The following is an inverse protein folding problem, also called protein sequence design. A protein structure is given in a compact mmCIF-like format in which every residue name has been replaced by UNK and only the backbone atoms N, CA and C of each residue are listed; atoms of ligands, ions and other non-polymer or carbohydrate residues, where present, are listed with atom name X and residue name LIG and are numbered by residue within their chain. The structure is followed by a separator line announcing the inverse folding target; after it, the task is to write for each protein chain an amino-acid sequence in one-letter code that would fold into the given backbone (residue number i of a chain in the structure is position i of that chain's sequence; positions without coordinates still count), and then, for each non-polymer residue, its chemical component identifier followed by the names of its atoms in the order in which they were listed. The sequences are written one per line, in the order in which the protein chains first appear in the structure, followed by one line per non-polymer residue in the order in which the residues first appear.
data_IF_823535779506
#
_entry.id   IF_823535779506
#
_cell.length_a   1.000
_cell.length_b   1.000
_cell.length_c   1.000
_cell.angle_alpha   90.00
_cell.angle_beta   90.00
_cell.angle_gamma   90.00
#
_symmetry.space_group_name_H-M   'P 1'
#
loop_
_entity.id
_entity.type
_entity.pdbx_description
1 polymer ?
#
# COMPACT_ATOMS: atom_id res chain seq x y z
N UNK A 1 2.20 -20.49 -3.37
CA UNK A 1 1.38 -19.76 -3.35
C UNK A 1 0.85 -19.20 -1.59
N UNK A 2 1.36 -19.85 -1.03
CA UNK A 2 0.94 -19.34 0.41
C UNK A 2 1.99 -17.98 1.01
N UNK A 3 3.05 -17.97 0.71
CA UNK A 3 4.02 -16.79 0.89
C UNK A 3 3.25 -15.18 0.51
N UNK A 4 2.55 -15.42 -0.66
CA UNK A 4 2.03 -14.31 -1.09
C UNK A 4 0.96 -14.16 -0.70
N UNK A 5 -0.17 -15.16 -0.56
CA UNK A 5 -1.46 -14.88 0.27
C UNK A 5 -1.43 -14.11 1.51
N UNK A 6 -0.02 -14.80 2.16
CA UNK A 6 0.04 -14.32 3.68
C UNK A 6 0.11 -12.93 3.27
N UNK A 7 1.21 -12.41 3.29
CA UNK A 7 1.78 -10.98 2.73
C UNK A 7 0.42 -10.33 2.22
N UNK A 8 -0.73 -10.21 1.36
CA UNK A 8 -1.37 -10.12 0.87
C UNK A 8 -2.45 -9.40 2.07
N UNK A 9 -2.87 -10.65 2.80
CA UNK A 9 -3.70 -10.92 3.93
C UNK A 9 -3.36 -9.99 4.71
N UNK A 10 -1.61 -9.75 5.02
CA UNK A 10 -1.16 -8.72 5.86
C UNK A 10 -1.33 -7.06 5.41
N UNK A 11 -1.18 -7.21 4.28
CA UNK A 11 -1.13 -5.77 3.42
C UNK A 11 -2.85 -5.49 3.47
N UNK A 12 -3.92 -6.31 3.72
CA UNK A 12 -5.60 -6.10 3.65
C UNK A 12 -5.84 -5.49 5.44
N UNK A 13 -5.00 -6.04 6.43
CA UNK A 13 -5.04 -6.17 7.72
C UNK A 13 -4.51 -4.54 7.51
N UNK A 14 -3.61 -4.68 7.40
CA UNK A 14 -3.22 -2.59 7.33
C UNK A 14 -3.75 -1.61 6.67
N UNK A 15 -4.53 -2.03 5.93
CA UNK A 15 -5.65 -1.53 5.04
C UNK A 15 -6.83 -1.11 5.73
N UNK A 16 -7.47 -2.08 6.87
CA UNK A 16 -8.55 -2.34 7.13
C UNK A 16 -7.91 -1.55 8.73
N UNK A 17 -6.76 -1.19 9.22
CA UNK A 17 -6.40 -0.42 10.16
C UNK A 17 -6.49 1.12 9.69
N UNK A 18 -6.25 1.23 8.39
CA UNK A 18 -6.12 2.65 7.80
C UNK A 18 -7.60 3.10 7.61
N UNK A 19 -8.70 2.27 7.12
CA UNK A 19 -9.96 2.06 6.74
C UNK A 19 -10.94 2.56 8.76
N UNK A 20 -10.31 1.61 9.52
CA UNK A 20 -11.25 2.01 10.45
C UNK A 20 -10.33 3.04 11.42
N UNK A 21 -9.10 3.77 11.32
CA UNK A 21 -8.99 5.14 11.58
C UNK A 21 -10.09 6.13 11.27
N UNK A 22 -9.71 6.34 9.73
CA UNK A 22 -10.44 7.34 9.37
C UNK A 22 -12.12 6.79 9.59
N UNK A 23 -13.06 5.97 9.90
CA UNK A 23 -13.92 5.78 10.31
C UNK A 23 -14.33 6.76 11.46
N UNK A 24 -13.46 6.17 12.74
CA UNK A 24 -13.42 6.64 13.69
C UNK A 24 -12.92 8.06 14.24
N UNK A 25 -12.22 8.60 12.85
CA UNK A 25 -12.18 9.98 12.89
C UNK A 25 -13.66 10.67 12.70
N UNK A 26 -13.86 10.30 11.71
CA UNK A 26 -15.83 11.02 11.21
C UNK A 26 -16.32 11.76 12.51
N UNK A 27 -16.22 10.47 13.06
CA UNK A 27 -17.09 10.96 14.52
C UNK A 27 -16.65 11.97 15.58
N UNK A 28 -14.66 11.92 15.53
CA UNK A 28 -13.74 12.57 16.22
C UNK A 28 -13.70 14.36 15.90
N UNK A 29 -13.92 14.07 14.59
CA UNK A 29 -13.88 15.61 13.82
C UNK A 29 -15.24 16.13 13.46
N UNK A 30 -15.74 15.20 13.71
CA UNK A 30 -17.41 16.08 13.50
C UNK A 30 -17.51 15.98 11.84
N UNK A 31 -16.90 15.21 10.82
CA UNK A 31 -16.94 15.04 9.63
C UNK A 31 -17.87 13.93 9.32
N UNK A 32 -19.22 14.12 9.05
CA UNK A 32 -20.10 13.51 8.61
C UNK A 32 -20.34 12.71 7.16
N UNK A 33 -20.51 11.96 6.70
CA UNK A 33 -20.46 11.38 5.63
C UNK A 33 -22.33 12.44 5.13
N UNK A 34 -21.80 12.55 3.71
CA UNK A 34 -20.78 11.85 2.61
C UNK A 34 -19.21 12.93 2.39
N UNK A 35 -19.52 13.64 3.05
CA UNK A 35 -18.46 14.50 3.15
C UNK A 35 -16.70 14.15 3.23
N UNK A 36 -15.72 14.70 2.55
CA UNK A 36 -14.15 13.69 2.57
C UNK A 36 -13.40 15.15 2.71
N UNK A 37 -14.04 16.02 3.35
CA UNK A 37 -13.55 17.09 3.65
C UNK A 37 -13.99 18.36 4.93
N UNK A 38 -12.87 18.78 5.56
CA UNK A 38 -13.40 19.16 7.20
C UNK A 38 -12.03 19.63 7.85
N UNK A 39 -12.01 18.71 9.32
CA UNK A 39 -10.55 19.15 9.87
C UNK A 39 -9.23 18.52 9.01
N UNK A 40 -8.57 19.03 9.32
CA UNK A 40 -7.03 18.70 8.98
C UNK A 40 -6.63 17.51 9.16
N UNK A 41 -6.71 17.05 9.94
CA UNK A 41 -6.49 15.21 10.20
C UNK A 41 -7.40 14.50 9.87
N UNK A 42 -8.50 14.61 9.73
CA UNK A 42 -9.41 14.13 9.23
C UNK A 42 -9.28 13.88 7.78
N UNK A 43 -8.78 14.89 7.14
CA UNK A 43 -8.42 14.74 5.51
C UNK A 43 -7.32 14.48 5.63
N UNK A 44 -5.98 14.54 5.80
CA UNK A 44 -4.85 13.79 5.98
C UNK A 44 -5.07 11.80 6.11
N UNK A 45 -5.77 11.45 7.38
CA UNK A 45 -6.28 10.37 7.61
C UNK A 45 -6.48 9.82 6.53
N UNK A 46 -8.59 10.71 5.88
CA UNK A 46 -8.32 9.77 4.44
C UNK A 46 -7.38 9.92 3.40
N UNK A 47 -6.96 10.77 3.28
CA UNK A 47 -5.43 10.88 1.97
C UNK A 47 -4.59 9.72 1.87
N UNK A 48 -4.03 9.42 3.16
CA UNK A 48 -3.33 7.99 3.61
C UNK A 48 -4.27 6.61 3.54
N UNK A 49 -5.78 6.48 3.67
CA UNK A 49 -6.71 5.30 3.47
C UNK A 49 -6.41 5.33 1.93
N UNK A 50 -6.89 6.50 1.05
CA UNK A 50 -7.23 6.24 -0.11
C UNK A 50 -5.93 5.76 -0.85
N UNK A 51 -4.78 6.95 -0.69
CA UNK A 51 -3.69 6.39 -1.66
C UNK A 51 -3.31 4.78 -1.32
N UNK A 52 -3.57 4.04 -0.31
CA UNK A 52 -3.39 3.02 0.19
C UNK A 52 -4.07 2.28 -0.72
N UNK A 53 -5.87 2.35 -0.84
CA UNK A 53 -6.48 1.88 -1.79
C UNK A 53 -5.79 1.44 -3.43
N UNK A 54 -5.41 2.98 -3.36
CA UNK A 54 -4.20 2.66 -4.94
C UNK A 54 -3.25 1.99 -4.96
N UNK A 55 -2.56 2.31 -4.14
CA UNK A 55 -1.49 0.78 -4.70
C UNK A 55 -1.90 -0.62 -4.04
N UNK A 56 -2.85 -1.12 -3.48
CA UNK A 56 -3.32 -1.80 -3.16
C UNK A 56 -4.00 -3.03 -4.62
N UNK A 57 -4.58 -1.89 -5.37
CA UNK A 57 -4.69 -2.44 -6.77
C UNK A 57 -3.47 -2.59 -7.23
N UNK A 58 -2.78 -2.41 -7.27
CA UNK A 58 -1.04 -2.95 -8.34
C UNK A 58 -0.62 -3.85 -7.53
N UNK A 59 -0.07 -3.58 -6.19
CA UNK A 59 0.28 -5.14 -4.76
C UNK A 59 -0.30 -6.39 -4.96
N UNK A 60 -1.66 -6.27 -5.16
CA UNK A 60 -1.78 -7.65 -4.81
C UNK A 60 -2.03 -8.21 -6.10
N UNK A 61 -2.18 -7.92 -7.42
CA UNK A 61 -1.99 -8.64 -8.36
C UNK A 61 -0.14 -8.74 -8.60
N UNK A 62 0.88 -7.79 -8.39
CA UNK A 62 1.73 -7.68 -8.43
C UNK A 62 2.59 -8.39 -7.84
N UNK A 63 1.61 -9.36 -6.71
CA UNK A 63 2.59 -9.91 -5.86
C UNK A 63 2.05 -11.43 -6.11
N UNK A 64 1.21 -11.63 -6.40
CA UNK A 64 0.93 -13.37 -6.96
C UNK A 64 1.21 -13.24 -8.73
N UNK A 65 1.53 -12.50 -9.37
CA UNK A 65 2.27 -12.56 -10.65
C UNK A 65 3.83 -12.58 -10.67
N UNK A 66 4.31 -11.87 -9.47
CA UNK A 66 6.16 -12.05 -8.96
C UNK A 66 6.27 -12.93 -8.35
N UNK A 67 5.23 -13.62 -7.65
CA UNK A 67 5.19 -15.01 -7.21
C UNK A 67 5.42 -16.19 -8.17
N UNK A 68 4.55 -16.26 -9.00
CA UNK A 68 4.29 -17.03 -9.98
C UNK A 68 5.56 -17.21 -10.54
N UNK A 69 5.72 -16.15 -11.64
CA UNK A 69 6.64 -15.65 -12.63
C UNK A 69 8.53 -15.59 -12.63
N UNK A 70 8.48 -14.86 -11.38
CA UNK A 70 9.69 -14.89 -10.54
C UNK A 70 10.41 -15.75 -9.75
N UNK A 71 9.89 -15.68 -8.62
CA UNK A 71 9.94 -16.31 -7.19
C UNK A 71 9.02 -16.52 -6.46
N UNK A 72 8.02 -17.58 -6.05
CA UNK A 72 7.57 -17.37 -4.65
C UNK A 72 8.40 -17.42 -3.28
N UNK A 73 9.38 -17.76 -3.61
CA UNK A 73 10.78 -17.84 -2.37
C UNK A 73 11.14 -15.91 -1.94
N UNK A 74 11.36 -15.63 -3.11
CA UNK A 74 11.88 -13.56 -3.07
C UNK A 74 10.40 -12.26 -3.05
N UNK A 75 9.33 -12.78 -3.10
CA UNK A 75 7.82 -12.15 -3.01
C UNK A 75 7.96 -11.26 -1.89
N UNK A 76 8.70 -11.92 -0.76
CA UNK A 76 8.91 -11.53 0.42
C UNK A 76 9.47 -10.29 0.70
N UNK A 77 9.97 -9.52 -0.37
CA UNK A 77 11.08 -8.80 -0.48
C UNK A 77 10.47 -7.57 -0.57
N UNK A 78 10.01 -7.16 -2.05
CA UNK A 78 9.26 -6.20 -1.73
C UNK A 78 8.27 -5.93 -1.62
N UNK A 79 7.49 -7.13 -0.85
CA UNK A 79 6.35 -7.02 0.19
C UNK A 79 6.57 -6.78 1.00
N UNK A 80 7.64 -6.74 1.89
CA UNK A 80 7.75 -6.27 3.40
C UNK A 80 8.19 -4.59 2.84
N UNK A 81 9.14 -4.59 1.80
CA UNK A 81 9.14 -3.05 1.69
C UNK A 81 7.65 -2.00 1.28
N UNK A 82 6.61 -2.83 0.58
CA UNK A 82 5.74 -2.46 0.51
C UNK A 82 5.05 -1.95 1.88
N UNK A 83 4.81 -2.88 3.09
CA UNK A 83 4.13 -2.93 4.06
C UNK A 83 5.30 -1.80 5.49
N UNK A 84 6.32 -1.68 5.03
CA UNK A 84 6.80 -0.67 5.91
C UNK A 84 6.75 0.60 5.85
N UNK A 85 6.84 0.61 4.38
CA UNK A 85 6.54 1.85 3.52
C UNK A 85 5.11 2.56 3.34
N UNK A 86 4.31 2.10 3.39
CA UNK A 86 3.00 2.36 3.82
C UNK A 86 2.56 2.83 5.34
N UNK A 87 3.15 1.92 6.36
CA UNK A 87 3.17 2.53 7.67
C UNK A 87 3.96 3.94 7.74
N UNK A 88 5.41 3.97 7.43
CA UNK A 88 6.08 5.01 7.45
C UNK A 88 5.57 6.13 6.49
N UNK A 89 4.54 5.88 5.15
CA UNK A 89 3.95 7.21 4.65
C UNK A 89 2.64 7.29 5.33
N UNK A 90 2.16 6.79 6.27
CA UNK A 90 0.93 6.73 7.07
C UNK A 90 1.63 8.14 8.49
N UNK A 91 2.40 7.90 8.75
CA UNK A 91 3.56 8.75 9.74
C UNK A 91 3.45 9.70 9.21
N UNK A 92 4.42 9.70 8.10
CA UNK A 92 4.73 11.13 7.53
C UNK A 92 3.69 12.06 7.11
N UNK A 93 2.45 11.31 6.47
CA UNK A 93 1.54 12.12 5.79
C UNK A 93 0.98 12.84 7.46
N UNK A 94 0.91 12.26 8.32
CA UNK A 94 0.02 12.50 9.57
C UNK A 94 0.71 13.92 10.10
N UNK A 95 2.11 13.13 10.21
CA UNK A 95 2.97 14.63 11.21
C UNK A 95 3.35 15.64 10.20
N UNK A 96 4.02 15.58 9.20
CA UNK A 96 4.68 16.63 8.34
C UNK A 96 4.71 16.37 6.85
N UNK A 97 3.61 17.47 6.00
CA UNK A 97 2.78 16.35 4.69
C UNK A 97 4.19 16.63 3.68
N UNK A 98 4.98 17.36 4.15
CA UNK A 98 6.29 17.50 2.84
C UNK A 98 7.12 16.30 3.03
N UNK A 99 7.33 15.82 4.24
CA UNK A 99 7.78 14.71 4.65
C UNK A 99 7.29 13.33 3.64
N UNK A 100 6.47 12.97 3.04
CA UNK A 100 5.56 12.13 2.37
C UNK A 100 6.11 11.28 1.60
N UNK A 101 7.54 11.30 1.44
CA UNK A 101 8.20 10.93 -0.01
C UNK A 101 8.96 9.99 0.18
N UNK A 102 9.84 9.61 1.55
CA UNK A 102 10.44 8.50 1.72
C UNK A 102 9.38 7.09 1.75
N UNK A 103 8.77 6.97 2.34
CA UNK A 103 7.43 5.84 2.64
C UNK A 103 6.19 6.29 1.39
N UNK A 104 5.94 7.00 0.47
CA UNK A 104 6.10 6.75 -0.72
C UNK A 104 6.73 5.69 -2.12
N UNK A 105 8.00 6.47 -1.95
CA UNK A 105 9.29 5.78 -2.72
C UNK A 105 9.46 4.48 -2.15
N UNK A 106 9.46 4.26 -0.88
CA UNK A 106 9.34 2.72 -0.58
C UNK A 106 8.06 2.31 -1.21
N UNK A 107 7.61 2.79 -1.11
CA UNK A 107 5.74 1.54 -1.62
C UNK A 107 5.90 2.09 -3.22
N UNK A 108 6.44 2.81 -4.12
CA UNK A 108 6.50 2.91 -5.55
C UNK A 108 7.27 1.58 -6.22
N UNK A 109 9.38 2.13 -5.49
CA UNK A 109 9.61 0.93 -5.75
C UNK A 109 9.38 -0.47 -5.41
N UNK A 110 8.93 -0.92 -4.36
CA UNK A 110 8.26 -1.96 -4.11
C UNK A 110 7.15 -2.33 -5.26
N UNK A 111 6.05 -1.80 -5.86
CA UNK A 111 5.74 -1.79 -6.71
C UNK A 111 5.66 -1.99 -8.02
N UNK A 112 6.93 -1.37 -8.43
CA UNK A 112 7.61 -1.14 -9.67
C UNK A 112 8.56 -2.77 -9.54
N UNK A 113 9.26 -2.90 -8.66
CA UNK A 113 9.55 -4.15 -8.69
C UNK A 113 8.82 -5.49 -8.81
N UNK A 114 7.52 -5.68 -8.27
CA UNK A 114 6.77 -6.43 -8.95
C UNK A 114 6.23 -6.50 -10.07
N UNK A 115 5.72 -5.72 -11.03
CA UNK A 115 5.54 -5.45 -12.25
C UNK A 115 6.26 -5.68 -13.35
N UNK A 116 7.52 -4.86 -12.90
CA UNK A 116 8.54 -4.55 -13.86
C UNK A 116 9.32 -6.25 -13.85
N UNK A 117 9.96 -6.83 -12.82
CA UNK A 117 10.25 -8.22 -12.71
C UNK A 117 9.27 -8.91 -13.18
N UNK A 118 7.90 -9.21 -12.76
CA UNK A 118 7.24 -10.06 -13.70
C UNK A 118 7.49 -10.20 -15.32
N UNK A 119 7.29 -8.49 -15.78
CA UNK A 119 7.32 -8.72 -17.50
C UNK A 119 8.52 -8.79 -17.39
N UNK A 120 9.73 -8.86 -16.88
CA UNK A 120 11.11 -9.25 -17.60
C UNK A 120 10.96 -10.59 -17.74
N UNK A 121 10.76 -11.47 -16.66
CA UNK A 121 10.46 -12.95 -16.94
C UNK A 121 9.34 -13.45 -17.56
N UNK A 122 7.84 -12.97 -18.18
CA UNK A 122 7.16 -13.19 -18.89
C UNK A 122 8.54 -12.76 -20.39
N UNK A 123 9.10 -11.70 -20.27
CA UNK A 123 9.66 -11.29 -21.62
C UNK A 123 10.44 -12.87 -22.21
N UNK A 124 11.47 -12.95 -21.14
CA UNK A 124 12.38 -13.31 -21.14
C UNK A 124 12.16 -15.29 -21.42
N UNK A 125 10.42 -15.61 -21.28
CA UNK A 125 9.60 -16.94 -21.66
C UNK A 125 9.66 -16.92 -23.14
N UNK A 126 9.26 -15.22 -23.80
CA UNK A 126 8.44 -15.89 -24.97
C UNK A 126 9.29 -15.71 -25.86
N UNK A 127 10.66 -15.50 -25.97
CA UNK A 127 11.66 -15.77 -26.35
C UNK A 127 12.74 -17.35 -26.28
#
# INVERSE_FOLDING_TARGET
METATLIVMLALVEYFYFTGRVGAWRGKYKVDAPKCTGDEMFEKGFRVQQNTMEQLVIFIPGTYAFAYYVSQKWVWVPAALFLIGRLLFSHEYLTKPDSRVPGMAMTLLANATLVIGTLIALGLKFF
#
